data_IF_161338063171
#
_entry.id   IF_161338063171
#
_cell.length_a   1.000
_cell.length_b   1.000
_cell.length_c   1.000
_cell.angle_alpha   90.00
_cell.angle_beta   90.00
_cell.angle_gamma   90.00
#
_symmetry.space_group_name_H-M   'P 1'
#
loop_
_entity.id
_entity.type
_entity.pdbx_description
1 polymer ?
#
# COMPACT_ATOMS: atom_id res chain seq x y z
N UNK A 1 -28.61 -40.52 -64.45
CA UNK A 1 -29.90 -41.19 -63.15
C UNK A 1 -30.06 -41.01 -61.78
N UNK A 2 -30.59 -40.42 -61.56
CA UNK A 2 -32.04 -40.45 -60.82
C UNK A 2 -31.57 -40.50 -59.35
N UNK A 3 -32.21 -40.20 -58.22
CA UNK A 3 -33.26 -39.67 -58.24
C UNK A 3 -33.46 -39.20 -56.41
N UNK A 4 -33.61 -37.66 -55.99
CA UNK A 4 -34.69 -37.58 -55.27
C UNK A 4 -34.63 -37.32 -54.12
N UNK A 5 -34.80 -36.09 -53.46
CA UNK A 5 -35.54 -35.20 -52.57
C UNK A 5 -36.29 -36.31 -51.31
N UNK A 6 -35.75 -35.85 -50.20
CA UNK A 6 -36.77 -36.00 -48.77
C UNK A 6 -35.81 -34.85 -48.28
N UNK A 7 -36.41 -34.02 -48.16
CA UNK A 7 -36.94 -33.05 -46.43
C UNK A 7 -38.52 -33.73 -46.19
N UNK A 8 -39.17 -33.62 -44.98
CA UNK A 8 -39.13 -32.79 -43.79
C UNK A 8 -38.97 -33.54 -42.55
N UNK A 9 -38.70 -32.64 -41.60
CA UNK A 9 -39.51 -31.99 -40.41
C UNK A 9 -39.07 -32.06 -39.41
N UNK A 10 -39.06 -30.37 -38.92
CA UNK A 10 -38.80 -30.12 -37.72
C UNK A 10 -40.20 -30.20 -36.69
N UNK A 11 -40.22 -30.76 -35.22
CA UNK A 11 -40.80 -30.02 -34.19
C UNK A 11 -39.60 -29.16 -33.18
N UNK A 12 -39.94 -28.33 -32.67
CA UNK A 12 -40.65 -27.65 -31.92
C UNK A 12 -39.73 -27.25 -30.62
N UNK A 13 -39.18 -26.05 -30.43
CA UNK A 13 -39.76 -25.74 -29.14
C UNK A 13 -39.26 -26.74 -27.37
N UNK A 14 -37.95 -26.19 -26.50
CA UNK A 14 -38.25 -26.35 -25.60
C UNK A 14 -37.30 -25.43 -25.33
N UNK A 15 -37.69 -23.97 -24.94
CA UNK A 15 -37.54 -22.45 -24.28
C UNK A 15 -37.23 -23.10 -22.93
N UNK A 16 -35.83 -23.76 -22.45
CA UNK A 16 -36.06 -23.71 -20.65
C UNK A 16 -35.49 -22.77 -20.32
N UNK A 17 -35.85 -21.59 -19.33
CA UNK A 17 -34.98 -20.55 -19.16
C UNK A 17 -34.69 -20.76 -17.84
N UNK A 18 -33.45 -21.01 -18.30
CA UNK A 18 -32.67 -21.03 -17.00
C UNK A 18 -32.22 -20.00 -16.22
N UNK A 19 -32.52 -19.44 -15.19
CA UNK A 19 -32.67 -18.32 -14.27
C UNK A 19 -30.95 -18.39 -13.17
N UNK A 20 -30.50 -18.43 -14.11
CA UNK A 20 -29.33 -18.24 -13.95
C UNK A 20 -28.62 -17.22 -12.56
N UNK A 21 -29.22 -17.12 -11.32
CA UNK A 21 -29.00 -15.80 -10.04
C UNK A 21 -27.33 -15.98 -10.23
N UNK A 22 -27.18 -15.02 -10.87
CA UNK A 22 -25.63 -14.27 -10.39
C UNK A 22 -25.44 -13.67 -9.00
N UNK A 23 -24.60 -15.15 -8.56
CA UNK A 23 -24.56 -14.53 -6.60
C UNK A 23 -22.95 -13.73 -7.32
N UNK A 24 -23.28 -12.76 -7.96
CA UNK A 24 -22.39 -11.71 -7.56
C UNK A 24 -21.73 -11.56 -6.37
N UNK A 25 -20.51 -12.16 -6.39
CA UNK A 25 -19.05 -12.15 -5.47
C UNK A 25 -18.47 -10.59 -5.49
N UNK A 26 -18.78 -10.07 -5.45
CA UNK A 26 -17.85 -8.84 -4.85
C UNK A 26 -16.29 -9.20 -4.77
N UNK A 27 -15.56 -9.35 -5.61
CA UNK A 27 -14.23 -9.68 -5.71
C UNK A 27 -13.59 -8.13 -5.47
N UNK A 28 -13.38 -8.00 -4.05
CA UNK A 28 -11.96 -6.67 -3.72
C UNK A 28 -11.28 -6.73 -4.55
N UNK A 29 -11.37 -6.05 -5.94
CA UNK A 29 -9.84 -6.05 -6.95
C UNK A 29 -8.80 -5.71 -6.14
N UNK A 30 -7.70 -5.85 -6.24
CA UNK A 30 -6.65 -5.95 -5.73
C UNK A 30 -5.80 -4.39 -6.18
N UNK A 31 -5.61 -3.38 -5.55
CA UNK A 31 -5.41 -2.47 -5.99
C UNK A 31 -4.41 -2.76 -7.21
N UNK A 32 -4.49 -1.51 -8.16
CA UNK A 32 -3.31 -1.56 -9.33
C UNK A 32 -2.32 -1.19 -8.91
N UNK A 33 -1.08 -2.12 -9.55
CA UNK A 33 0.44 -1.44 -8.92
C UNK A 33 0.77 -0.10 -9.13
N UNK A 34 0.86 0.46 -7.80
CA UNK A 34 1.41 2.57 -7.69
C UNK A 34 0.48 3.09 -7.57
N UNK A 35 -1.12 2.77 -7.62
CA UNK A 35 -2.06 3.04 -7.33
C UNK A 35 -2.43 3.96 -4.88
N UNK A 36 -2.37 5.09 -5.00
CA UNK A 36 -2.27 4.88 -3.47
C UNK A 36 -3.76 4.48 -3.08
N UNK A 37 -3.31 3.69 -2.13
CA UNK A 37 -3.83 2.96 -0.73
C UNK A 37 -5.64 4.02 -0.38
N UNK A 38 -6.56 3.27 -0.63
CA UNK A 38 -7.87 3.90 0.11
C UNK A 38 -7.50 3.77 1.69
N UNK A 39 -8.82 4.23 2.33
CA UNK A 39 -8.86 4.29 3.84
C UNK A 39 -9.43 2.98 4.35
N UNK A 40 -10.00 2.59 3.10
CA UNK A 40 -10.49 1.20 3.62
C UNK A 40 -9.57 0.04 3.68
N UNK A 41 -8.92 -0.12 2.36
CA UNK A 41 -7.63 -0.43 2.18
C UNK A 41 -6.45 -0.63 3.50
N UNK A 42 -6.35 0.29 4.14
CA UNK A 42 -5.51 0.66 4.94
C UNK A 42 -5.93 0.33 6.36
N UNK A 43 -7.36 0.29 6.65
CA UNK A 43 -8.26 -0.05 7.71
C UNK A 43 -8.23 -1.63 8.22
N UNK A 44 -8.11 -2.11 6.55
CA UNK A 44 -8.05 -3.85 6.38
C UNK A 44 -6.90 -4.80 6.30
N UNK A 45 -5.54 -3.86 6.09
CA UNK A 45 -4.37 -4.04 5.89
C UNK A 45 -3.94 -4.22 7.37
N UNK A 46 -4.34 -2.97 8.52
CA UNK A 46 -3.89 -2.96 9.89
C UNK A 46 -4.32 -4.10 10.52
N UNK A 47 -6.16 -3.77 10.03
CA UNK A 47 -6.37 -5.40 10.54
C UNK A 47 -5.58 -6.98 10.36
N UNK A 48 -5.70 -6.80 9.48
CA UNK A 48 -4.87 -8.12 8.98
C UNK A 48 -3.39 -8.37 9.49
N UNK A 49 -2.68 -7.51 9.96
CA UNK A 49 -1.44 -7.39 10.83
C UNK A 49 -1.70 -7.31 12.57
N UNK A 50 -3.11 -7.55 12.50
CA UNK A 50 -3.55 -7.18 14.31
C UNK A 50 -3.50 -6.30 15.06
N UNK A 51 -3.48 -4.93 14.50
CA UNK A 51 -3.88 -4.30 14.94
C UNK A 51 -5.45 -3.90 14.63
N UNK A 52 -5.71 -3.00 16.32
CA UNK A 52 -7.62 -3.02 16.10
C UNK A 52 -7.38 -1.38 16.46
N UNK A 53 -8.78 -1.05 17.05
CA UNK A 53 -9.22 0.34 17.33
C UNK A 53 -8.72 1.39 16.56
N UNK A 54 -8.24 1.60 15.24
CA UNK A 54 -7.72 2.59 14.36
C UNK A 54 -8.29 3.42 14.08
N UNK A 55 -8.33 4.71 14.55
CA UNK A 55 -8.68 5.86 14.55
C UNK A 55 -7.75 7.10 14.10
N UNK A 56 -7.84 8.36 14.01
CA UNK A 56 -7.55 9.13 13.27
C UNK A 56 -6.67 8.99 12.07
N UNK A 57 -7.37 7.94 11.13
CA UNK A 57 -6.34 8.01 10.10
C UNK A 57 -6.26 9.00 8.96
N UNK A 58 -5.45 9.38 8.47
CA UNK A 58 -5.04 10.39 7.51
C UNK A 58 -4.10 10.54 6.84
N UNK A 59 -3.96 10.98 5.54
CA UNK A 59 -2.62 11.29 5.03
C UNK A 59 -2.11 12.46 4.99
N UNK A 60 -0.63 12.16 5.02
CA UNK A 60 0.32 13.81 5.82
C UNK A 60 1.74 13.24 5.46
N UNK A 61 2.59 13.83 4.90
CA UNK A 61 3.81 13.71 4.54
C UNK A 61 3.85 12.50 4.01
N UNK A 62 3.48 12.23 2.48
CA UNK A 62 3.05 11.41 1.42
C UNK A 62 3.16 10.22 2.42
N UNK A 63 2.68 9.90 3.67
CA UNK A 63 2.50 8.76 4.34
C UNK A 63 1.13 8.57 5.30
N UNK A 64 0.31 7.13 4.94
CA UNK A 64 -0.80 7.33 5.93
C UNK A 64 -0.29 6.81 7.46
N UNK A 65 -1.02 7.89 8.43
CA UNK A 65 -0.48 8.12 9.79
C UNK A 65 -1.95 7.45 10.31
N UNK A 66 -1.78 7.03 11.38
CA UNK A 66 -2.63 6.20 12.19
C UNK A 66 -2.42 6.56 13.40
N UNK A 67 -3.69 6.34 14.33
CA UNK A 67 -3.29 5.69 16.14
C UNK A 67 -4.02 4.10 16.01
N UNK A 68 -3.21 3.18 16.36
CA UNK A 68 -3.85 1.87 16.84
C UNK A 68 -3.66 1.24 17.70
N UNK A 69 -4.15 0.18 17.90
CA UNK A 69 -4.06 -0.68 19.00
C UNK A 69 -2.92 -1.82 18.49
N UNK A 70 -1.94 -2.51 18.97
CA UNK A 70 -0.88 -3.58 18.67
C UNK A 70 -1.66 -4.50 19.05
N UNK A 71 -1.40 -5.77 18.52
CA UNK A 71 -1.84 -7.16 19.01
C UNK A 71 -1.58 -7.64 20.56
N UNK A 72 -0.13 -6.53 21.09
CA UNK A 72 0.15 -6.88 22.68
C UNK A 72 -0.55 -5.79 23.24
N UNK A 73 -1.98 -5.25 22.63
CA UNK A 73 -3.09 -4.17 23.54
C UNK A 73 -1.83 -2.76 23.30
N UNK A 74 -0.42 -2.52 23.29
CA UNK A 74 -0.27 -0.91 23.18
C UNK A 74 -1.03 -0.56 22.22
N UNK A 75 -1.44 1.08 22.41
CA UNK A 75 -2.01 1.95 21.32
C UNK A 75 -0.63 2.62 21.32
N UNK A 76 -0.18 3.37 20.08
CA UNK A 76 0.86 4.07 19.45
C UNK A 76 0.46 4.49 18.19
N UNK A 77 1.04 5.61 17.45
CA UNK A 77 1.00 6.07 15.97
C UNK A 77 1.74 4.69 15.03
N UNK A 78 1.12 4.88 14.03
CA UNK A 78 1.60 3.44 12.88
C UNK A 78 1.29 4.41 11.59
N UNK A 79 2.52 4.26 10.76
CA UNK A 79 2.56 5.13 9.56
C UNK A 79 3.17 3.80 8.47
N UNK A 80 2.37 4.49 7.63
CA UNK A 80 2.32 3.22 6.15
C UNK A 80 2.58 4.03 5.09
N UNK A 81 3.36 3.35 3.97
CA UNK A 81 3.52 4.13 2.83
C UNK A 81 2.47 4.59 1.55
N UNK A 82 2.10 5.44 0.70
CA UNK A 82 1.13 6.08 0.01
C UNK A 82 0.54 5.10 -0.97
N UNK A 83 1.27 3.79 -1.48
CA UNK A 83 0.95 2.59 -2.16
C UNK A 83 1.13 1.54 -1.70
N UNK A 84 0.86 1.13 -0.08
CA UNK A 84 0.98 -0.23 0.73
C UNK A 84 2.31 -0.32 0.84
N UNK A 85 2.71 -1.35 1.61
CA UNK A 85 3.81 -1.93 1.89
C UNK A 85 4.03 -2.19 3.70
N UNK A 86 5.12 -1.96 4.35
CA UNK A 86 5.50 -2.01 5.61
C UNK A 86 4.60 -1.33 6.48
N UNK A 87 4.05 -1.44 7.73
CA UNK A 87 3.75 -0.76 8.61
C UNK A 87 4.95 -0.12 9.24
N UNK A 88 5.47 0.89 9.73
CA UNK A 88 5.94 1.72 10.59
C UNK A 88 5.32 1.86 12.08
N UNK A 89 5.70 1.33 13.09
CA UNK A 89 5.08 1.39 14.44
C UNK A 89 6.10 2.07 15.51
N UNK A 90 5.11 3.22 15.90
CA UNK A 90 6.12 3.62 17.18
C UNK A 90 6.63 2.60 18.11
N UNK A 91 7.37 2.92 18.42
CA UNK A 91 8.72 2.05 19.52
C UNK A 91 9.19 1.06 18.50
N UNK A 92 9.28 0.70 17.37
CA UNK A 92 9.85 -0.35 16.81
C UNK A 92 11.54 0.24 16.61
N UNK A 93 12.30 -0.89 16.43
CA UNK A 93 13.80 -0.44 16.66
C UNK A 93 14.22 -0.63 14.85
N UNK A 94 15.00 0.48 14.72
CA UNK A 94 15.93 0.18 13.33
C UNK A 94 16.89 -0.32 13.66
N UNK A 95 17.03 -1.19 12.26
CA UNK A 95 18.28 -2.58 11.74
C UNK A 95 19.70 -1.20 11.13
N UNK A 96 19.07 -0.20 11.33
CA UNK A 96 20.37 0.62 10.22
C UNK A 96 20.73 1.78 11.56
N UNK A 97 21.99 2.03 11.80
CA UNK A 97 22.31 3.44 12.44
C UNK A 97 22.17 4.70 11.39
N UNK A 98 22.09 5.39 12.06
CA UNK A 98 22.27 7.17 11.31
C UNK A 98 23.39 7.34 10.15
N UNK A 99 24.42 6.82 10.20
CA UNK A 99 25.12 6.71 9.30
C UNK A 99 24.93 5.79 7.87
N UNK A 100 24.44 4.36 8.59
CA UNK A 100 23.85 3.54 7.51
C UNK A 100 22.65 4.56 6.30
N UNK A 101 22.19 5.02 7.15
CA UNK A 101 20.61 5.60 6.58
C UNK A 101 21.60 6.81 5.71
N UNK A 102 22.51 7.50 5.95
CA UNK A 102 22.95 8.65 5.14
C UNK A 102 23.85 8.12 3.96
N UNK A 103 24.52 7.13 4.38
CA UNK A 103 25.11 6.30 3.06
C UNK A 103 24.17 5.92 2.10
N UNK A 104 23.07 5.22 2.62
CA UNK A 104 21.41 4.67 1.86
C UNK A 104 20.91 5.67 1.09
N UNK A 105 20.85 6.91 1.72
CA UNK A 105 20.01 8.28 0.99
C UNK A 105 20.85 8.86 -0.23
N UNK A 106 22.13 8.66 -0.05
CA UNK A 106 23.47 9.08 -0.58
C UNK A 106 23.26 8.12 -2.06
N UNK A 107 23.24 6.91 -1.90
CA UNK A 107 23.64 6.50 -3.03
C UNK A 107 22.08 5.93 -4.02
N UNK A 108 21.19 6.51 -3.42
CA UNK A 108 19.70 6.76 -3.96
C UNK A 108 19.88 8.26 -4.37
N UNK A 109 20.54 9.19 -4.52
CA UNK A 109 20.61 10.41 -5.65
C UNK A 109 20.64 11.53 -4.59
N UNK A 110 20.72 11.37 -3.62
CA UNK A 110 20.66 12.27 -2.56
C UNK A 110 21.10 13.40 -1.83
N UNK A 111 21.98 14.45 -1.78
CA UNK A 111 22.82 15.05 -1.03
C UNK A 111 22.62 16.26 0.01
N UNK A 112 23.41 16.55 0.30
CA UNK A 112 23.28 17.35 1.78
C UNK A 112 22.40 17.21 2.78
N UNK A 113 22.61 15.29 2.91
CA UNK A 113 21.61 14.53 3.96
C UNK A 113 21.93 15.10 5.67
N UNK A 114 20.95 15.73 6.53
CA UNK A 114 21.19 16.28 7.78
C UNK A 114 19.88 16.21 8.62
N UNK A 115 20.11 16.63 9.46
CA UNK A 115 18.69 16.53 10.71
C UNK A 115 17.87 14.87 10.65
N UNK A 116 19.29 14.03 10.43
CA UNK A 116 18.88 12.38 10.21
C UNK A 116 18.19 12.45 11.99
N UNK A 117 17.03 11.66 11.97
CA UNK A 117 16.65 11.17 13.26
C UNK A 117 15.74 9.91 13.21
N UNK A 118 15.83 9.16 13.99
CA UNK A 118 14.76 7.97 14.46
C UNK A 118 13.44 8.40 15.30
N UNK A 119 12.43 8.49 14.10
CA UNK A 119 11.11 8.49 14.80
C UNK A 119 9.90 7.57 14.41
N UNK A 120 8.44 7.41 15.49
CA UNK A 120 7.63 6.48 14.78
C UNK A 120 7.80 5.63 13.44
N UNK A 121 8.67 4.86 13.77
CA UNK A 121 9.31 3.94 13.00
C UNK A 121 10.13 4.07 11.66
N UNK A 122 10.49 4.84 11.39
CA UNK A 122 10.77 5.57 10.25
C UNK A 122 12.11 6.39 10.82
N UNK A 123 13.02 6.56 9.69
CA UNK A 123 14.24 7.57 9.84
C UNK A 123 13.60 8.98 8.88
N UNK A 124 13.64 9.94 9.67
CA UNK A 124 13.37 11.10 9.10
C UNK A 124 14.57 12.25 8.72
N UNK A 125 14.95 12.52 7.63
CA UNK A 125 16.15 13.35 7.17
C UNK A 125 15.75 14.35 6.27
N UNK A 126 16.82 15.68 6.06
CA UNK A 126 16.94 16.71 5.30
C UNK A 126 17.68 16.17 4.17
N UNK A 127 17.18 16.02 2.70
CA UNK A 127 18.51 16.15 1.91
C UNK A 127 18.17 17.14 1.03
N UNK A 128 18.67 17.13 -0.31
CA UNK A 128 18.98 17.60 -1.60
C UNK A 128 18.80 16.77 -2.87
N UNK A 129 17.79 16.83 -3.54
CA UNK A 129 17.76 15.76 -4.55
C UNK A 129 18.92 16.70 -6.04
N UNK A 130 19.04 15.53 -7.06
CA UNK A 130 19.81 15.83 -8.10
C UNK A 130 19.67 17.48 -8.53
N UNK A 131 18.40 17.53 -8.78
CA UNK A 131 18.46 18.87 -9.10
C UNK A 131 18.29 20.19 -8.48
N UNK A 132 18.92 20.01 -7.11
CA UNK A 132 19.06 20.90 -5.91
C UNK A 132 17.57 20.69 -5.10
N UNK A 133 16.50 20.34 -5.06
CA UNK A 133 15.72 20.84 -4.45
C UNK A 133 15.29 20.28 -3.13
N UNK A 134 15.63 20.84 -1.78
CA UNK A 134 15.24 20.54 -0.81
C UNK A 134 14.43 19.52 -0.23
N UNK A 135 13.92 18.35 -0.08
CA UNK A 135 12.92 17.46 0.62
C UNK A 135 13.60 17.07 1.83
N UNK A 136 12.11 16.97 2.86
CA UNK A 136 11.94 16.19 3.78
C UNK A 136 11.80 14.55 3.23
N UNK A 137 12.42 13.48 3.62
CA UNK A 137 12.48 12.21 3.58
C UNK A 137 12.45 11.30 4.31
N UNK A 138 11.69 10.29 4.23
CA UNK A 138 11.20 9.55 5.06
C UNK A 138 12.02 8.29 4.57
N UNK A 139 12.63 6.99 5.32
CA UNK A 139 13.65 6.26 4.94
C UNK A 139 13.27 4.90 5.38
N UNK A 140 13.29 3.60 5.48
CA UNK A 140 12.62 2.25 5.95
C UNK A 140 14.09 2.13 6.84
N UNK A 141 13.33 1.44 8.19
CA UNK A 141 14.72 1.33 9.26
C UNK A 141 15.12 0.26 8.87
N UNK A 142 14.82 -0.73 8.08
CA UNK A 142 15.58 -1.92 7.72
C UNK A 142 16.58 -2.05 6.56
N UNK A 143 15.75 -1.44 5.16
CA UNK A 143 16.89 -1.35 4.43
C UNK A 143 17.16 0.42 3.31
N UNK A 144 16.93 1.13 4.74
CA UNK A 144 17.26 2.39 4.08
C UNK A 144 16.66 3.17 3.15
N UNK A 145 15.88 2.75 2.14
CA UNK A 145 15.15 3.13 0.86
C UNK A 145 14.10 4.28 1.66
N UNK A 146 13.72 4.79 -0.04
CA UNK A 146 13.32 6.19 0.51
C UNK A 146 11.32 5.38 0.49
N UNK A 147 10.91 5.79 1.69
CA UNK A 147 9.24 5.61 1.86
C UNK A 147 8.53 6.77 0.93
N UNK A 148 8.77 7.88 1.44
CA UNK A 148 8.19 8.90 1.28
C UNK A 148 9.16 10.32 1.14
N UNK A 149 8.82 11.21 0.06
CA UNK A 149 9.62 12.48 -0.05
C UNK A 149 9.25 13.53 -0.25
N UNK A 150 9.10 14.57 0.73
CA UNK A 150 8.21 15.53 0.38
C UNK A 150 9.01 17.26 -0.15
N UNK A 151 8.59 18.33 -0.64
CA UNK A 151 9.48 19.40 -0.29
C UNK A 151 9.48 19.92 0.54
N UNK A 152 10.06 20.85 1.16
CA UNK A 152 10.83 21.15 2.83
C UNK A 152 10.14 22.49 2.55
#
# INVERSE_FOLDING_TARGET
MNDANKLPSRPLLAVSLSLALAVGSAHAQAPAPGAPLTIAQIKAMLGEQGYTKVDDLKFDDGLWKAKATSGDGKRGEVRIGAQGGRIYAEGARSKLSEAEVVASLTSQGYSRVHDVKYEDGLWEAKAQTSSGQKQQVYADPTDGRVVSAQND
#
